data_IF_287404984854
#
_entry.id   IF_287404984854
#
_cell.length_a   1.000
_cell.length_b   1.000
_cell.length_c   1.000
_cell.angle_alpha   90.00
_cell.angle_beta   90.00
_cell.angle_gamma   90.00
#
_symmetry.space_group_name_H-M   'P 1'
#
loop_
_entity.id
_entity.type
_entity.pdbx_description
1 polymer ?
#
# COMPACT_ATOMS: atom_id res chain seq x y z
N UNK A 1 -28.77 4.27 10.23
CA UNK A 1 -28.40 2.97 9.40
C UNK A 1 -27.25 2.91 8.83
N UNK A 2 -25.76 2.09 9.58
CA UNK A 2 -24.75 1.41 8.94
C UNK A 2 -25.48 0.56 7.85
N UNK A 3 -24.98 0.06 6.77
CA UNK A 3 -25.11 -1.07 6.33
C UNK A 3 -23.86 -1.64 6.04
N UNK A 4 -23.45 -2.87 6.46
CA UNK A 4 -22.06 -3.16 5.86
C UNK A 4 -22.59 -4.49 4.25
N UNK A 5 -22.12 -3.48 3.33
CA UNK A 5 -22.27 -4.26 1.83
C UNK A 5 -20.94 -4.68 1.51
N UNK A 6 -20.83 -5.97 1.31
CA UNK A 6 -19.57 -6.59 1.57
C UNK A 6 -19.29 -6.43 -0.31
N UNK A 7 -20.02 -5.96 -1.17
CA UNK A 7 -20.00 -5.94 -2.75
C UNK A 7 -18.94 -4.57 -2.98
N UNK A 8 -19.46 -3.42 -2.05
CA UNK A 8 -18.90 -2.36 -1.89
C UNK A 8 -17.41 -2.73 -1.78
N UNK A 9 -17.39 -3.30 -0.48
CA UNK A 9 -15.95 -3.80 0.10
C UNK A 9 -14.96 -4.26 -0.72
N UNK A 10 -15.45 -5.56 -1.55
CA UNK A 10 -15.13 -6.18 -2.80
C UNK A 10 -14.65 -4.80 -3.79
N UNK A 11 -15.85 -4.11 -3.96
CA UNK A 11 -15.25 -2.98 -5.62
C UNK A 11 -13.88 -1.93 -4.86
N UNK A 12 -14.19 -1.71 -3.81
CA UNK A 12 -13.21 -0.87 -3.10
C UNK A 12 -11.88 -1.80 -2.88
N UNK A 13 -11.84 -3.17 -2.63
CA UNK A 13 -10.53 -4.12 -2.31
C UNK A 13 -9.88 -3.94 -4.04
N UNK A 14 -10.64 -4.14 -5.25
CA UNK A 14 -10.22 -4.20 -6.37
C UNK A 14 -9.63 -2.39 -6.56
N UNK A 15 -10.65 -1.99 -6.17
CA UNK A 15 -9.56 -0.81 -7.29
C UNK A 15 -8.53 -0.38 -6.30
N UNK A 16 -8.15 -0.35 -4.93
CA UNK A 16 -7.17 -0.22 -3.61
C UNK A 16 -6.41 -1.07 -4.21
N UNK A 17 -6.42 -2.29 -4.52
CA UNK A 17 -5.39 -2.98 -5.59
C UNK A 17 -5.06 -2.48 -6.78
N UNK A 18 -5.52 -1.72 -7.44
CA UNK A 18 -5.37 -1.43 -9.10
C UNK A 18 -4.35 -0.27 -8.72
N UNK A 19 -4.49 0.19 -7.55
CA UNK A 19 -3.96 2.15 -7.47
C UNK A 19 -2.98 1.82 -6.90
N UNK A 20 -2.91 0.21 -6.20
CA UNK A 20 -0.88 0.18 -5.10
C UNK A 20 -0.61 -0.63 -6.51
N UNK A 21 -0.78 -1.33 -7.62
CA UNK A 21 0.24 -1.64 -8.38
C UNK A 21 0.65 -0.57 -9.09
N UNK A 22 -0.31 0.42 -9.34
CA UNK A 22 0.84 1.53 -9.78
C UNK A 22 1.42 2.67 -9.07
N UNK A 23 0.92 2.63 -8.00
CA UNK A 23 2.08 3.46 -6.81
C UNK A 23 3.25 2.75 -6.46
N UNK A 24 3.32 1.19 -6.55
CA UNK A 24 4.46 0.15 -6.35
C UNK A 24 5.67 0.44 -7.27
N UNK A 25 4.79 1.15 -8.61
CA UNK A 25 6.15 1.08 -10.09
C UNK A 25 6.66 2.74 -9.55
N UNK A 26 5.93 3.74 -9.47
CA UNK A 26 6.08 5.06 -9.17
C UNK A 26 7.50 5.51 -8.41
N UNK A 27 6.39 4.27 -6.85
CA UNK A 27 7.81 4.01 -5.36
C UNK A 27 9.40 3.50 -6.21
N UNK A 28 9.52 2.35 -6.91
CA UNK A 28 10.39 1.86 -7.24
C UNK A 28 10.97 2.36 -8.38
N UNK A 29 10.63 3.56 -8.89
CA UNK A 29 11.18 4.66 -9.74
C UNK A 29 11.80 5.31 -9.47
N UNK A 30 11.36 5.73 -7.96
CA UNK A 30 11.73 6.80 -7.12
C UNK A 30 12.89 6.14 -6.47
N UNK A 31 13.17 4.81 -6.03
CA UNK A 31 13.70 4.55 -5.49
C UNK A 31 15.11 4.11 -6.11
N UNK A 32 14.90 3.62 -7.66
CA UNK A 32 16.23 3.81 -8.32
C UNK A 32 16.36 4.86 -8.80
N UNK A 33 15.97 5.97 -9.25
CA UNK A 33 16.05 7.27 -9.45
C UNK A 33 17.30 8.07 -7.85
N UNK A 34 17.34 7.83 -6.76
CA UNK A 34 17.62 7.98 -5.55
C UNK A 34 19.05 6.89 -5.71
N UNK A 35 18.95 5.37 -5.96
CA UNK A 35 19.85 4.52 -6.19
C UNK A 35 21.26 5.41 -6.96
N UNK A 36 20.69 5.77 -8.07
CA UNK A 36 21.74 6.13 -9.61
C UNK A 36 22.41 7.13 -8.87
N UNK A 37 21.60 8.70 -8.46
CA UNK A 37 22.15 9.44 -7.77
C UNK A 37 23.00 9.44 -6.84
N UNK A 38 22.50 8.54 -5.63
CA UNK A 38 23.70 8.00 -4.62
C UNK A 38 25.21 7.44 -4.74
N UNK A 39 24.65 6.38 -6.06
CA UNK A 39 26.08 5.41 -6.81
C UNK A 39 26.75 6.66 -7.61
N UNK A 40 25.99 7.82 -8.25
CA UNK A 40 27.33 8.51 -8.97
C UNK A 40 28.23 9.10 -8.84
N UNK A 41 29.40 8.14 -9.02
CA UNK A 41 30.89 8.76 -8.78
C UNK A 41 31.10 10.24 -9.52
N UNK A 42 30.81 10.54 -10.50
CA UNK A 42 31.28 11.86 -11.17
C UNK A 42 30.65 13.08 -10.40
N UNK A 43 30.33 12.95 -9.47
CA UNK A 43 29.74 14.26 -8.65
C UNK A 43 30.18 14.15 -7.44
N UNK A 44 31.01 15.13 -6.86
CA UNK A 44 32.14 15.28 -5.73
C UNK A 44 31.73 16.40 -4.55
N UNK A 45 32.20 16.40 -3.79
CA UNK A 45 32.44 17.45 -2.36
C UNK A 45 31.34 17.29 -1.37
N UNK A 46 32.05 17.92 -0.79
CA UNK A 46 31.29 17.31 1.08
C UNK A 46 29.91 17.80 1.01
N UNK A 47 29.04 18.69 0.07
CA UNK A 47 27.71 19.00 -0.04
C UNK A 47 26.86 17.71 -0.48
N UNK A 48 27.89 17.73 -1.75
CA UNK A 48 27.25 16.11 -2.61
C UNK A 48 27.92 14.98 -1.95
N UNK A 49 28.12 14.69 -0.58
CA UNK A 49 28.46 13.08 0.36
C UNK A 49 27.03 13.73 0.95
N UNK A 50 27.11 14.62 1.92
CA UNK A 50 25.92 15.12 2.59
C UNK A 50 24.42 14.56 2.02
N UNK A 51 24.16 15.63 0.79
CA UNK A 51 22.99 14.70 -0.51
C UNK A 51 23.04 13.46 0.07
N UNK A 52 23.70 13.08 -0.93
CA UNK A 52 23.87 11.57 -0.98
C UNK A 52 23.48 10.53 -0.28
N UNK A 53 23.80 10.98 1.35
CA UNK A 53 23.55 10.34 2.81
C UNK A 53 22.19 10.68 3.14
N UNK A 54 21.79 11.70 2.66
CA UNK A 54 20.29 12.23 3.20
C UNK A 54 19.54 11.21 2.52
N UNK A 55 19.79 11.44 1.36
CA UNK A 55 18.82 10.83 0.39
C UNK A 55 18.63 9.64 0.42
N UNK A 56 19.87 8.85 0.84
CA UNK A 56 19.79 7.19 0.94
C UNK A 56 19.38 7.22 2.48
N UNK A 57 19.73 7.33 3.05
CA UNK A 57 19.13 7.24 4.53
C UNK A 57 17.73 7.65 5.08
N UNK A 58 16.92 8.42 4.20
CA UNK A 58 15.50 9.04 4.35
C UNK A 58 14.77 8.43 3.13
N UNK A 59 15.01 8.11 2.01
CA UNK A 59 13.97 7.65 1.20
C UNK A 59 14.19 6.35 1.18
N UNK A 60 15.35 5.33 1.38
CA UNK A 60 15.34 3.97 0.82
C UNK A 60 14.30 3.50 1.67
N UNK A 61 14.26 3.35 3.47
CA UNK A 61 13.41 2.81 4.26
C UNK A 61 11.97 3.44 3.86
N UNK A 62 11.60 5.28 3.56
CA UNK A 62 10.55 5.28 3.09
C UNK A 62 9.75 4.67 2.29
N UNK A 63 10.39 3.98 0.89
CA UNK A 63 9.87 3.84 0.05
C UNK A 63 9.69 2.08 0.46
N UNK A 64 10.60 1.66 1.08
CA UNK A 64 10.02 0.56 1.46
C UNK A 64 8.69 -0.16 2.75
N UNK A 65 8.81 1.09 3.26
CA UNK A 65 7.54 0.87 4.05
C UNK A 65 6.71 1.65 3.58
N UNK A 66 6.61 2.59 2.50
CA UNK A 66 5.13 2.98 1.83
C UNK A 66 5.00 1.05 1.18
N UNK A 67 5.61 0.49 0.34
CA UNK A 67 5.30 -0.84 -0.18
C UNK A 67 4.75 -1.84 1.00
N UNK A 68 5.41 -1.51 2.06
CA UNK A 68 4.88 -2.52 2.87
C UNK A 68 3.80 -2.08 3.94
N UNK A 69 2.97 -0.53 3.71
CA UNK A 69 1.91 -0.52 4.30
C UNK A 69 0.83 -0.56 3.22
N UNK A 70 1.25 -0.63 1.36
CA UNK A 70 0.18 -1.39 0.94
C UNK A 70 0.22 -2.44 0.81
N UNK A 71 1.24 -3.18 1.13
CA UNK A 71 1.10 -4.87 1.17
C UNK A 71 -0.15 -5.36 2.65
N UNK A 72 0.28 -4.72 3.10
CA UNK A 72 -0.67 -5.26 4.59
C UNK A 72 -2.06 -4.75 4.61
N UNK A 73 -2.27 -3.53 3.98
CA UNK A 73 -3.97 -2.75 3.62
C UNK A 73 -4.25 -4.00 2.66
N UNK A 74 -3.94 -4.53 1.60
CA UNK A 74 -4.06 -5.37 0.32
C UNK A 74 -4.56 -6.85 1.77
N UNK A 75 -3.72 -7.08 1.83
CA UNK A 75 -4.11 -8.30 2.40
C UNK A 75 -4.94 -8.60 4.05
N UNK A 76 -4.90 -7.57 4.58
CA UNK A 76 -6.08 -6.96 5.88
C UNK A 76 -7.61 -6.84 5.25
N UNK A 77 -7.39 -6.35 3.87
CA UNK A 77 -8.73 -6.04 3.42
C UNK A 77 -9.69 -7.38 2.79
N UNK A 78 -8.23 -8.18 2.33
CA UNK A 78 -8.37 -9.52 1.61
C UNK A 78 -8.92 -10.49 2.96
N UNK A 79 -7.99 -10.51 4.02
CA UNK A 79 -8.47 -11.39 4.95
C UNK A 79 -9.93 -11.10 5.43
N UNK A 80 -9.97 -9.60 5.69
CA UNK A 80 -11.33 -9.18 5.98
C UNK A 80 -12.99 -9.68 5.32
N UNK A 81 -12.64 -9.58 4.28
CA UNK A 81 -13.63 -10.56 3.11
C UNK A 81 -13.81 -11.92 3.01
N UNK A 82 -12.72 -12.81 3.16
CA UNK A 82 -12.69 -13.86 3.40
C UNK A 82 -13.54 -14.12 4.48
N UNK A 83 -12.82 -13.50 5.86
CA UNK A 83 -13.60 -13.94 7.28
C UNK A 83 -15.17 -13.98 7.17
N UNK A 84 -15.93 -12.60 6.45
CA UNK A 84 -16.93 -12.27 6.54
C UNK A 84 -17.61 -13.66 5.19
N UNK A 85 -16.98 -13.81 4.25
CA UNK A 85 -17.83 -14.80 3.79
C UNK A 85 -17.59 -16.08 4.43
N UNK A 86 -16.86 -16.65 5.44
CA UNK A 86 -16.68 -17.63 6.04
C UNK A 86 -18.02 -17.59 7.53
N UNK A 87 -17.97 -16.40 7.80
CA UNK A 87 -18.65 -16.16 9.20
C UNK A 87 -19.99 -15.83 9.07
N UNK A 88 -20.26 -15.21 7.74
CA UNK A 88 -21.30 -14.48 8.29
C UNK A 88 -22.34 -14.79 6.76
N UNK A 89 -21.80 -14.71 5.42
CA UNK A 89 -22.41 -14.76 4.33
C UNK A 89 -21.91 -14.59 3.34
N UNK A 90 -22.01 -16.09 2.57
CA UNK A 90 -20.62 -16.13 1.31
C UNK A 90 -21.69 -15.90 -0.22
N UNK A 91 -21.88 -14.96 0.01
CA UNK A 91 -22.83 -14.54 -1.06
C UNK A 91 -22.41 -12.97 -2.03
N UNK A 92 -22.21 -12.75 -2.50
CA UNK A 92 -21.26 -11.73 -3.51
C UNK A 92 -21.98 -10.75 -2.82
N UNK A 93 -23.56 -10.14 -2.86
CA UNK A 93 -23.83 -9.41 -2.69
C UNK A 93 -24.48 -9.32 -1.29
N UNK A 94 -23.87 -10.03 -0.08
CA UNK A 94 -24.53 -9.66 0.73
C UNK A 94 -24.68 -8.30 1.76
N UNK A 95 -25.71 -8.06 2.16
CA UNK A 95 -25.94 -7.03 2.76
C UNK A 95 -26.66 -6.85 3.97
N UNK A 96 -25.72 -6.33 5.41
CA UNK A 96 -26.10 -6.60 6.46
C UNK A 96 -26.73 -5.22 6.94
N UNK A 97 -27.71 -5.53 7.76
CA UNK A 97 -28.06 -4.36 8.65
C UNK A 97 -27.04 -4.02 10.05
N UNK A 98 -26.30 -3.32 10.12
CA UNK A 98 -25.25 -3.42 11.44
C UNK A 98 -26.14 -2.91 12.86
N UNK A 99 -27.09 -2.25 12.41
CA UNK A 99 -28.24 -2.63 14.32
C UNK A 99 -28.51 -3.89 14.20
N UNK A 100 -28.25 -4.43 15.83
CA UNK A 100 -28.20 -5.80 15.97
C UNK A 100 -27.15 -6.69 15.92
N UNK A 101 -25.46 -5.76 15.59
CA UNK A 101 -24.09 -6.82 15.72
C UNK A 101 -23.61 -6.56 17.41
N UNK A 102 -24.40 -6.91 18.51
CA UNK A 102 -23.60 -7.22 19.28
C UNK A 102 -23.10 -8.51 19.94
#
# INVERSE_FOLDING_TARGET
MSRIDIGEIQTFAHQLHTVNETARKSIKDIKTAVKNYTEDGSLKGKAVDASKNYYQMTYFPLCDAIIEAMNESEERLAQYIADFHAQVDGSADAKIDADGLY
#
